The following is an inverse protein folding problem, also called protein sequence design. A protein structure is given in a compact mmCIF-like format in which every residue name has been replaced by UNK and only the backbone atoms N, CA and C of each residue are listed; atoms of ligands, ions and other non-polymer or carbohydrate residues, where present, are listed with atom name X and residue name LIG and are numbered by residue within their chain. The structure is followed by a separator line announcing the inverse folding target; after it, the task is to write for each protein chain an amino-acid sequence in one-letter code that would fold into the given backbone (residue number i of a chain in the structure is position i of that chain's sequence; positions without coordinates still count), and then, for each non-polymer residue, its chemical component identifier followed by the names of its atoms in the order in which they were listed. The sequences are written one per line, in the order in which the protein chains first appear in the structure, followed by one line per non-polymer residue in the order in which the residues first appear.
data_IF_717007705060
#
_entry.id   IF_717007705060
#
_cell.length_a   1.000
_cell.length_b   1.000
_cell.length_c   1.000
_cell.angle_alpha   90.00
_cell.angle_beta   90.00
_cell.angle_gamma   90.00
#
_symmetry.space_group_name_H-M   'P 1'
#
loop_
_entity.id
_entity.type
_entity.pdbx_description
1 polymer ?
#
# COMPACT_ATOMS: atom_id res chain seq x y z
N UNK A 1 17.74 11.90 18.67
CA UNK A 1 16.05 11.94 18.82
C UNK A 1 15.92 12.67 17.50
N UNK A 2 16.43 13.28 17.02
CA UNK A 2 16.20 13.68 15.63
C UNK A 2 16.29 12.51 14.64
N UNK A 3 17.46 11.90 14.66
CA UNK A 3 17.74 11.23 13.63
C UNK A 3 16.90 9.97 13.73
N UNK A 4 16.20 9.24 14.64
CA UNK A 4 15.05 8.69 14.93
C UNK A 4 13.72 9.53 14.17
N UNK A 5 13.59 10.27 14.74
CA UNK A 5 11.85 10.97 13.93
C UNK A 5 12.12 11.62 12.31
N UNK A 6 13.51 11.06 11.93
CA UNK A 6 13.74 11.27 10.71
C UNK A 6 13.46 9.72 10.14
N UNK A 7 13.81 8.84 10.41
CA UNK A 7 13.58 7.78 10.10
C UNK A 7 12.28 7.29 10.36
N UNK A 8 11.78 7.43 11.26
CA UNK A 8 9.98 7.00 11.09
C UNK A 8 9.39 7.82 10.19
N UNK A 9 9.77 9.37 9.81
CA UNK A 9 9.38 10.17 9.03
C UNK A 9 9.21 9.25 7.51
N UNK A 10 10.51 8.82 7.18
CA UNK A 10 10.20 7.83 6.07
C UNK A 10 9.96 6.83 5.76
N UNK A 11 9.84 5.81 7.07
CA UNK A 11 9.29 4.70 7.38
C UNK A 11 7.66 4.84 7.07
N UNK A 12 7.08 6.46 7.26
CA UNK A 12 5.17 6.79 7.37
C UNK A 12 5.19 7.16 5.72
N UNK A 13 6.10 7.84 4.94
CA UNK A 13 6.12 7.75 3.69
C UNK A 13 6.19 6.53 2.92
N UNK A 14 6.96 6.02 3.62
CA UNK A 14 7.16 4.11 2.68
C UNK A 14 5.13 3.72 2.69
N UNK A 15 4.65 3.62 3.75
CA UNK A 15 3.56 3.40 4.32
C UNK A 15 1.79 4.24 3.55
N UNK A 16 2.63 4.88 3.17
CA UNK A 16 2.41 6.30 2.98
C UNK A 16 1.64 5.71 1.39
N UNK A 17 3.05 5.32 0.70
CA UNK A 17 2.83 5.03 -0.71
C UNK A 17 1.96 3.44 -1.20
N UNK A 18 2.51 2.71 0.20
CA UNK A 18 1.72 1.46 0.29
C UNK A 18 0.13 1.35 -0.08
N UNK A 19 -0.35 2.60 0.96
CA UNK A 19 -1.93 3.13 1.46
C UNK A 19 -2.46 3.33 0.33
N UNK A 20 -1.80 4.09 -0.80
CA UNK A 20 -1.87 4.82 -1.93
C UNK A 20 -2.25 3.78 -2.84
N UNK A 21 -1.62 3.05 -3.46
CA UNK A 21 -1.15 1.92 -3.88
C UNK A 21 -2.75 0.85 -3.75
N UNK A 22 -2.27 0.57 -2.34
CA UNK A 22 -3.85 -0.12 -2.01
C UNK A 22 -5.03 0.58 -1.82
N UNK A 23 -5.35 1.69 -2.06
CA UNK A 23 -5.94 2.76 -1.92
C UNK A 23 -7.02 2.47 -3.24
N UNK A 24 -6.07 2.21 -4.64
CA UNK A 24 -6.58 2.30 -6.50
C UNK A 24 -7.17 0.90 -6.43
N UNK A 25 -6.56 -0.14 -5.35
CA UNK A 25 -7.04 -1.85 -5.88
C UNK A 25 -8.40 -1.96 -4.79
N UNK A 26 -8.22 -1.47 -3.47
CA UNK A 26 -9.31 -1.97 -2.59
C UNK A 26 -10.32 -0.10 -2.74
N UNK A 27 -9.95 0.58 -2.33
CA UNK A 27 -10.64 1.59 -2.11
C UNK A 27 -11.74 1.81 -3.14
N UNK A 28 -10.98 2.00 -5.05
CA UNK A 28 -11.45 2.65 -5.65
C UNK A 28 -12.37 1.25 -7.07
N UNK A 29 -11.43 -0.28 -6.70
CA UNK A 29 -11.93 -1.22 -7.65
C UNK A 29 -12.75 -2.30 -6.49
N UNK A 30 -12.85 -1.86 -5.14
CA UNK A 30 -13.76 -3.14 -4.29
C UNK A 30 -12.79 -4.39 -4.05
N UNK A 31 -11.40 -4.67 -4.77
CA UNK A 31 -11.36 -5.61 -4.61
C UNK A 31 -10.29 -5.66 -3.44
N UNK A 32 -10.55 -6.40 -2.45
CA UNK A 32 -9.32 -6.97 -1.45
C UNK A 32 -8.60 -7.81 -1.62
N UNK A 33 -8.15 -7.16 -1.60
CA UNK A 33 -5.99 -7.46 -1.62
C UNK A 33 -5.43 -8.25 -0.42
N UNK A 34 -4.72 -9.11 -0.08
CA UNK A 34 -4.61 -9.80 1.35
C UNK A 34 -2.81 -10.07 0.77
N UNK A 35 -2.78 -9.81 -0.47
CA UNK A 35 -1.11 -10.25 -1.07
C UNK A 35 -0.58 -9.04 -0.92
N UNK A 36 -0.86 -7.63 -0.67
CA UNK A 36 -0.14 -6.50 -1.12
C UNK A 36 1.66 -6.20 -0.62
N UNK A 37 1.86 -7.58 0.38
CA UNK A 37 3.19 -7.31 0.93
C UNK A 37 3.96 -8.02 -0.06
N UNK A 38 3.26 -8.98 -0.76
CA UNK A 38 3.88 -9.80 -2.38
C UNK A 38 4.84 -8.45 -3.30
N UNK A 39 3.87 -7.66 -3.59
CA UNK A 39 4.30 -6.85 -4.63
C UNK A 39 5.65 -5.80 -4.15
N UNK A 40 4.91 -5.58 -3.05
CA UNK A 40 6.11 -4.71 -2.01
C UNK A 40 7.48 -5.86 -2.19
N UNK A 41 7.26 -6.36 -1.63
CA UNK A 41 8.58 -7.96 -1.67
C UNK A 41 9.29 -7.72 -2.89
N UNK A 42 8.31 -7.64 -4.61
CA UNK A 42 8.94 -7.67 -5.56
C UNK A 42 9.39 -6.96 -6.10
N UNK A 43 9.05 -5.47 -5.90
CA UNK A 43 9.58 -4.33 -5.91
C UNK A 43 11.39 -4.33 -5.12
N UNK A 44 10.96 -4.25 -3.94
CA UNK A 44 12.47 -4.60 -3.06
C UNK A 44 13.53 -5.37 -3.78
N UNK A 45 13.22 -6.89 -4.28
CA UNK A 45 14.34 -7.37 -4.54
C UNK A 45 14.52 -7.34 -5.91
N UNK A 46 13.88 -7.50 -6.62
CA UNK A 46 14.36 -6.59 -8.09
C UNK A 46 15.01 -5.70 -8.00
N UNK A 47 14.75 -4.50 -7.29
CA UNK A 47 15.55 -3.50 -7.32
C UNK A 47 16.96 -3.57 -6.59
N UNK A 48 16.80 -4.63 -5.30
CA UNK A 48 18.33 -4.76 -4.75
C UNK A 48 18.96 -5.94 -5.51
N UNK A 49 17.99 -6.32 -6.81
CA UNK A 49 19.18 -7.61 -7.13
C UNK A 49 20.07 -7.02 -8.33
N UNK A 50 19.11 -6.26 -8.92
CA UNK A 50 19.50 -5.24 -10.18
C UNK A 50 20.76 -4.03 -9.87
N UNK A 51 20.50 -3.55 -8.89
CA UNK A 51 21.63 -2.70 -7.83
C UNK A 51 22.90 -3.75 -7.92
N UNK A 52 22.30 -4.46 -6.87
CA UNK A 52 23.84 -5.59 -6.30
C UNK A 52 24.97 -6.33 -7.36
N UNK A 53 23.60 -7.15 -7.77
CA UNK A 53 24.40 -8.32 -8.60
C UNK A 53 24.79 -7.24 -10.83
N UNK A 54 23.81 -6.43 -11.16
CA UNK A 54 24.02 -5.58 -12.09
C UNK A 54 24.65 -4.70 -12.28
N UNK A 55 25.11 -4.04 -10.92
CA UNK A 55 25.84 -2.55 -10.64
C UNK A 55 24.86 -1.61 -11.38
N UNK A 56 23.92 -1.54 -11.67
CA UNK A 56 22.94 -0.71 -12.70
C UNK A 56 22.69 0.39 -11.42
N UNK A 57 22.56 1.92 -11.99
CA UNK A 57 22.34 2.88 -10.94
C UNK A 57 20.79 2.61 -10.12
N UNK A 58 21.03 3.23 -9.23
CA UNK A 58 19.55 3.20 -8.15
C UNK A 58 18.21 2.99 -8.64
N UNK A 59 18.49 4.31 -9.44
CA UNK A 59 17.15 4.53 -10.76
C UNK A 59 16.74 4.04 -11.56
N UNK A 60 17.50 2.93 -12.15
CA UNK A 60 16.97 2.00 -12.45
C UNK A 60 16.71 0.66 -12.01
N UNK A 61 17.34 0.52 -10.58
CA UNK A 61 16.28 -0.45 -10.05
C UNK A 61 15.53 -0.14 -9.83
N UNK A 62 15.24 1.04 -9.32
CA UNK A 62 13.37 1.24 -8.71
C UNK A 62 12.66 1.10 -9.41
N UNK A 63 13.17 1.63 -10.78
CA UNK A 63 11.95 1.80 -11.87
C UNK A 63 11.69 0.10 -12.31
N UNK A 64 12.97 -0.46 -12.84
CA UNK A 64 12.85 -1.98 -13.02
C UNK A 64 11.95 -2.58 -11.74
N UNK A 65 11.62 -2.94 -10.77
CA UNK A 65 11.26 -3.15 -9.70
C UNK A 65 9.77 -2.85 -9.25
N UNK A 66 9.89 -1.57 -9.71
CA UNK A 66 8.42 -0.30 -10.15
C UNK A 66 7.78 -1.15 -10.75
N UNK A 67 7.75 -1.62 -12.36
CA UNK A 67 8.00 -2.24 -13.63
C UNK A 67 7.33 -3.84 -13.30
N UNK A 68 8.28 -4.50 -12.46
CA UNK A 68 8.75 -5.65 -12.35
C UNK A 68 7.56 -6.21 -11.64
N UNK A 69 6.86 -5.28 -10.48
CA UNK A 69 5.64 -5.83 -9.59
C UNK A 69 4.26 -4.99 -10.24
N UNK A 70 4.21 -4.11 -11.23
CA UNK A 70 3.15 -4.08 -12.02
C UNK A 70 2.76 -4.85 -13.10
N UNK A 71 3.78 -5.59 -13.61
CA UNK A 71 4.08 -6.75 -14.66
C UNK A 71 3.19 -8.16 -13.55
N UNK A 72 3.80 -8.53 -12.55
CA UNK A 72 3.23 -9.33 -11.57
C UNK A 72 1.96 -9.13 -11.24
N UNK A 73 1.47 -7.91 -10.80
CA UNK A 73 0.06 -7.41 -10.82
C UNK A 73 -0.54 -7.55 -11.87
N UNK A 74 -0.32 -7.34 -12.70
CA UNK A 74 -1.15 -7.95 -14.22
C UNK A 74 -1.37 -8.90 -14.04
N UNK A 75 -0.32 -9.90 -14.26
CA UNK A 75 -0.47 -11.79 -14.00
C UNK A 75 -0.97 -12.06 -12.91
N UNK A 76 -1.12 -11.83 -11.46
CA UNK A 76 -2.19 -12.01 -10.43
C UNK A 76 -3.60 -11.79 -10.85
N UNK A 77 -3.70 -10.29 -11.08
CA UNK A 77 -5.13 -9.89 -11.75
C UNK A 77 -5.79 -10.90 -12.78
N UNK A 78 -4.82 -11.20 -13.67
CA UNK A 78 -5.77 -11.72 -14.96
C UNK A 78 -6.35 -13.38 -14.75
N UNK A 79 -5.56 -13.72 -13.76
CA UNK A 79 -5.59 -14.97 -12.61
C UNK A 79 -6.89 -15.01 -11.68
N UNK A 80 -6.75 -13.96 -11.26
CA UNK A 80 -8.09 -13.89 -9.74
C UNK A 80 -8.80 -13.07 -10.08
N UNK A 81 -9.10 -12.48 -10.98
CA UNK A 81 -10.36 -11.44 -11.84
C UNK A 81 -11.69 -12.03 -11.84
N UNK A 82 -11.68 -12.78 -11.95
CA UNK A 82 -13.17 -13.83 -11.82
C UNK A 82 -13.69 -14.22 -10.61
N UNK A 83 -12.64 -13.87 -9.31
CA UNK A 83 -12.88 -14.19 -7.64
C UNK A 83 -13.71 -13.26 -7.66
N UNK A 84 -14.34 -13.65 -6.29
CA UNK A 84 -15.20 -12.65 -5.98
C UNK A 84 -14.95 -12.70 -4.37
N UNK A 85 -14.50 -11.21 -3.98
CA UNK A 85 -14.79 -11.03 -2.06
C UNK A 85 -13.40 -11.99 -1.42
N UNK A 86 -13.51 -12.80 -0.33
CA UNK A 86 -13.11 -13.24 0.36
C UNK A 86 -11.92 -14.36 -0.25
N UNK A 87 -12.77 -15.10 -1.83
CA UNK A 87 -11.72 -15.89 -2.15
C UNK A 87 -10.08 -15.62 -2.88
N UNK A 88 -10.59 -14.00 -3.31
CA UNK A 88 -9.82 -13.24 -4.33
C UNK A 88 -9.12 -13.07 -2.98
N UNK A 89 -9.45 -12.41 -1.84
CA UNK A 89 -8.37 -12.25 -0.75
C UNK A 89 -7.15 -13.90 -0.32
N UNK A 90 -7.97 -14.80 -0.50
CA UNK A 90 -7.31 -16.07 0.22
C UNK A 90 -6.43 -15.95 -0.98
N UNK A 91 -6.59 -16.01 -2.29
CA UNK A 91 -5.00 -16.50 -3.36
C UNK A 91 -4.33 -15.51 -3.50
N UNK A 92 -4.43 -14.29 -3.24
CA UNK A 92 -3.48 -13.10 -3.21
C UNK A 92 -2.66 -13.35 -1.43
N UNK A 93 -3.35 -13.85 -0.78
CA UNK A 93 -2.53 -13.78 0.46
C UNK A 93 -1.19 -15.27 0.11
N UNK A 94 -2.07 -16.34 -0.20
CA UNK A 94 -1.81 -17.42 -0.77
C UNK A 94 0.14 -17.01 -1.52
N UNK A 95 -0.58 -15.89 -2.59
CA UNK A 95 0.41 -15.53 -3.37
C UNK A 95 1.97 -15.02 -3.18
N UNK A 96 1.38 -14.08 -2.17
CA UNK A 96 2.09 -13.16 -1.27
C UNK A 96 3.01 -14.32 -0.17
N UNK A 97 2.52 -15.13 0.37
CA UNK A 97 3.04 -16.17 1.31
C UNK A 97 4.11 -17.13 0.16
N UNK A 98 3.50 -17.59 -0.83
CA UNK A 98 4.16 -18.13 -1.41
C UNK A 98 5.52 -17.73 -1.87
N UNK A 99 5.16 -16.18 -2.52
CA UNK A 99 6.39 -15.70 -3.17
C UNK A 99 7.80 -15.53 -1.73
N UNK A 100 7.23 -15.52 0.11
CA UNK A 100 7.82 -15.24 0.86
C UNK A 100 8.58 -16.56 1.32
N UNK A 101 7.92 -17.43 1.06
CA UNK A 101 8.88 -18.92 1.34
C UNK A 101 9.91 -18.94 0.19
N UNK A 102 9.52 -18.83 -1.28
CA UNK A 102 10.41 -19.12 -2.54
C UNK A 102 11.80 -18.08 -1.95
N UNK A 103 11.21 -17.03 -1.24
CA UNK A 103 12.42 -16.07 -1.24
C UNK A 103 13.37 -16.88 -0.15
N UNK A 104 12.74 -17.44 0.80
CA UNK A 104 13.13 -17.77 1.59
C UNK A 104 14.41 -19.13 1.75
N UNK A 105 14.14 -19.75 0.78
CA UNK A 105 14.47 -21.20 0.12
C UNK A 105 15.77 -21.00 -1.22
N UNK A 106 15.24 -19.97 -1.82
CA UNK A 106 16.40 -20.09 -2.93
C UNK A 106 17.42 -19.13 -2.98
N UNK A 107 18.55 -19.62 -1.92
CA UNK A 107 20.04 -19.22 -2.03
C UNK A 107 20.23 -18.14 -3.10
N UNK A 108 20.26 -18.71 -4.54
CA UNK A 108 20.62 -18.02 -5.55
C UNK A 108 19.91 -16.59 -6.01
N UNK A 109 18.89 -16.96 -5.66
CA UNK A 109 18.33 -15.63 -6.07
C UNK A 109 18.46 -14.43 -4.39
N UNK A 110 17.85 -14.76 -3.50
CA UNK A 110 17.70 -13.69 -2.91
C UNK A 110 18.62 -13.94 -1.11
N UNK A 111 19.51 -15.22 -0.88
CA UNK A 111 20.25 -15.27 -0.09
C UNK A 111 18.88 -16.36 1.06
N UNK A 112 18.11 -16.55 0.81
CA UNK A 112 17.18 -17.09 1.65
C UNK A 112 16.98 -16.70 2.78
N UNK A 113 16.97 -17.20 3.57
CA UNK A 113 16.39 -16.40 5.26
C UNK A 113 17.46 -15.24 5.68
N UNK A 114 18.72 -15.19 4.72
CA UNK A 114 19.89 -14.58 5.03
C UNK A 114 19.58 -13.03 4.67
N UNK A 115 18.97 -12.87 3.66
CA UNK A 115 18.27 -12.19 2.66
C UNK A 115 19.66 -11.10 1.68
N UNK A 116 19.13 -10.38 1.14
CA UNK A 116 20.29 -9.14 1.00
C UNK A 116 20.65 -8.31 1.42
N UNK A 117 21.63 -8.24 1.88
CA UNK A 117 22.50 -6.95 2.66
C UNK A 117 23.35 -5.95 1.44
N UNK A 118 23.76 -4.55 2.07
CA UNK A 118 24.68 -4.06 1.06
C UNK A 118 23.90 -3.26 0.14
N UNK A 119 22.56 -3.08 -0.09
CA UNK A 119 21.57 -2.45 -1.06
C UNK A 119 22.37 -0.96 -0.94
N UNK A 120 22.86 -0.29 -2.09
CA UNK A 120 23.28 0.76 -1.96
C UNK A 120 22.26 2.12 -1.97
N UNK A 121 22.57 2.90 -0.95
CA UNK A 121 21.53 3.85 -0.84
C UNK A 121 22.12 5.23 -1.68
N UNK A 122 21.36 6.24 -1.81
CA UNK A 122 22.01 7.30 -2.82
C UNK A 122 23.00 8.24 -1.74
N UNK A 123 24.21 8.09 -2.30
CA UNK A 123 25.03 9.37 -1.75
C UNK A 123 25.42 8.81 -0.69
N UNK A 124 24.82 7.63 -0.12
CA UNK A 124 25.37 6.96 1.66
C UNK A 124 26.91 6.76 1.75
N UNK A 125 27.68 6.34 1.07
CA UNK A 125 28.94 7.01 0.74
C UNK A 125 29.66 8.16 1.68
N UNK A 126 29.20 9.31 0.72
CA UNK A 126 29.21 10.83 0.86
C UNK A 126 28.80 11.15 1.93
N UNK A 127 27.65 11.12 2.32
CA UNK A 127 26.71 12.05 3.38
C UNK A 127 26.79 11.12 4.92
N UNK A 128 27.41 11.75 5.77
CA UNK A 128 26.89 11.35 7.28
C UNK A 128 25.40 10.80 7.08
N UNK A 129 25.18 9.42 8.27
CA UNK A 129 23.87 8.88 8.60
C UNK A 129 22.46 10.16 8.81
N UNK A 130 22.85 11.35 9.09
CA UNK A 130 21.96 12.08 9.45
C UNK A 130 21.66 13.43 7.88
N UNK A 131 22.50 13.12 7.15
CA UNK A 131 22.46 13.92 5.92
C UNK A 131 21.73 13.10 4.96
N UNK A 132 22.09 11.78 5.21
CA UNK A 132 21.70 10.43 4.30
C UNK A 132 20.09 10.74 4.60
N UNK A 133 19.71 10.21 5.45
CA UNK A 133 18.05 10.41 6.27
C UNK A 133 17.45 11.49 5.85
N UNK A 134 17.90 12.93 5.83
CA UNK A 134 17.27 13.39 5.64
C UNK A 134 17.02 14.09 3.94
N UNK A 135 18.10 13.88 2.93
CA UNK A 135 17.96 13.45 1.68
C UNK A 135 17.32 12.40 1.28
N UNK A 136 16.93 11.56 1.97
CA UNK A 136 16.02 10.08 2.03
C UNK A 136 14.66 10.58 2.31
N UNK A 137 14.48 11.24 3.00
CA UNK A 137 13.42 12.03 3.58
C UNK A 137 12.47 12.85 2.29
N UNK A 138 13.47 13.28 1.97
CA UNK A 138 12.87 14.34 0.76
C UNK A 138 12.95 13.35 -0.29
N UNK A 139 13.45 12.25 -0.95
CA UNK A 139 13.10 11.89 -1.91
C UNK A 139 11.56 10.80 -1.56
N UNK A 140 11.66 10.32 -0.55
CA UNK A 140 10.06 9.53 -0.07
C UNK A 140 8.94 10.81 -0.60
N UNK A 141 9.20 12.00 0.47
CA UNK A 141 8.35 12.46 0.37
C UNK A 141 7.86 12.67 -1.52
N UNK A 142 8.66 12.99 -1.98
CA UNK A 142 8.70 13.67 -3.48
C UNK A 142 7.81 12.34 -3.94
N UNK A 143 8.50 11.28 -3.72
CA UNK A 143 7.81 10.03 -4.88
C UNK A 143 6.53 10.04 -4.10
N UNK A 144 5.87 9.69 -2.60
CA UNK A 144 4.22 10.56 -1.83
C UNK A 144 3.78 11.39 -2.60
N UNK A 145 4.29 12.30 -2.86
CA UNK A 145 3.24 13.44 -3.71
C UNK A 145 3.04 13.40 -5.07
N UNK A 146 4.33 12.92 -5.70
CA UNK A 146 4.10 12.20 -6.96
C UNK A 146 2.88 11.40 -7.15
N UNK A 147 2.93 10.60 -6.15
CA UNK A 147 1.94 9.38 -6.39
C UNK A 147 0.65 9.98 -6.41
N UNK A 148 0.38 10.39 -5.04
CA UNK A 148 -0.70 10.98 -4.55
C UNK A 148 -1.56 11.80 -5.30
N UNK A 149 -1.13 12.16 -6.22
CA UNK A 149 -1.04 13.17 -7.42
C UNK A 149 -1.74 12.67 -8.78
N UNK A 150 -1.14 11.77 -9.19
CA UNK A 150 -1.20 10.37 -9.98
C UNK A 150 -2.77 9.93 -9.43
N UNK A 151 -2.55 9.65 -7.97
CA UNK A 151 -3.62 8.67 -7.83
C UNK A 151 -5.26 9.25 -7.29
N UNK A 152 -4.75 11.36 -7.28
CA UNK A 152 -5.78 11.91 -6.95
C UNK A 152 -6.22 11.85 -8.41
N UNK A 153 -5.74 12.57 -9.71
CA UNK A 153 -6.29 12.46 -11.05
C UNK A 153 -6.98 11.12 -11.33
N UNK A 154 -6.50 9.66 -10.69
CA UNK A 154 -6.92 8.74 -11.22
C UNK A 154 -8.32 8.78 -10.53
N UNK A 155 -8.51 9.59 -9.82
CA UNK A 155 -9.62 9.22 -9.09
C UNK A 155 -11.06 10.01 -9.69
N UNK A 156 -10.45 10.93 -9.93
CA UNK A 156 -11.45 12.03 -10.51
C UNK A 156 -11.46 11.90 -11.90
N UNK A 157 -10.86 10.92 -12.27
CA UNK A 157 -10.81 10.57 -14.12
C UNK A 157 -12.39 9.98 -14.49
N UNK A 158 -12.33 9.39 -15.75
CA UNK A 158 -13.20 8.95 -16.10
C UNK A 158 -13.30 7.49 -15.66
N UNK A 159 -12.08 6.65 -15.66
CA UNK A 159 -11.68 5.79 -15.10
C UNK A 159 -11.86 5.63 -13.84
N UNK A 160 -11.38 6.48 -12.63
CA UNK A 160 -12.16 6.22 -11.48
C UNK A 160 -13.42 6.24 -10.97
N UNK A 161 -14.32 6.90 -12.08
CA UNK A 161 -15.79 6.90 -11.84
C UNK A 161 -16.24 5.31 -12.12
N UNK A 162 -15.53 4.68 -13.38
CA UNK A 162 -16.36 3.31 -13.86
C UNK A 162 -15.64 2.04 -12.61
N UNK A 163 -14.44 2.74 -12.19
CA UNK A 163 -14.09 1.83 -10.74
C UNK A 163 -15.37 1.49 -10.16
N UNK A 164 -15.54 3.04 -9.76
CA UNK A 164 -16.28 3.15 -8.61
C UNK A 164 -17.78 2.21 -9.19
N UNK A 165 -18.12 3.00 -9.88
CA UNK A 165 -19.82 1.99 -10.69
C UNK A 165 -19.00 -0.17 -10.42
N UNK A 166 -18.01 0.03 -11.06
CA UNK A 166 -17.90 -2.06 -10.74
C UNK A 166 -17.85 -2.17 -9.24
N UNK A 167 -17.03 -1.09 -8.41
CA UNK A 167 -17.25 -1.39 -6.94
C UNK A 167 -18.23 -1.76 -6.04
N UNK A 168 -19.30 -0.46 -6.96
CA UNK A 168 -20.39 -0.67 -5.92
C UNK A 168 -21.77 -2.24 -6.80
N UNK A 169 -21.24 -1.77 -7.93
CA UNK A 169 -22.49 -2.71 -8.82
C UNK A 169 -21.34 -3.83 -10.14
N UNK A 170 -21.06 -4.70 -10.37
CA UNK A 170 -19.87 -5.13 -11.13
C UNK A 170 -20.87 -5.76 -12.45
N UNK A 171 -22.35 -6.01 -12.07
CA UNK A 171 -23.09 -6.35 -13.02
C UNK A 171 -23.65 -5.41 -13.42
N UNK A 172 -24.09 -4.56 -13.33
CA UNK A 172 -24.92 -2.94 -13.40
C UNK A 172 -23.55 -2.24 -14.38
N UNK A 173 -22.15 -2.43 -14.40
CA UNK A 173 -21.20 -1.85 -14.62
C UNK A 173 -20.91 -2.51 -15.95
N UNK A 174 -21.46 -3.87 -16.19
CA UNK A 174 -21.21 -4.97 -17.41
C UNK A 174 -22.33 -4.67 -18.45
N UNK A 175 -23.65 -4.63 -17.64
CA UNK A 175 -24.45 -4.37 -18.89
C UNK A 175 -24.63 -2.78 -19.24
N UNK A 176 -23.80 -1.91 -18.54
CA UNK A 176 -23.40 -0.52 -19.18
C UNK A 176 -22.28 -0.71 -20.07
N UNK A 177 -22.27 -1.78 -20.57
CA UNK A 177 -21.38 -1.97 -21.71
C UNK A 177 -19.75 -1.59 -21.31
N UNK A 178 -19.29 -1.75 -20.25
CA UNK A 178 -18.04 -1.53 -19.49
C UNK A 178 -17.14 -2.91 -19.64
N UNK A 179 -15.79 -2.96 -20.02
CA UNK A 179 -15.29 -4.12 -19.77
C UNK A 179 -14.39 -4.05 -17.97
N UNK A 180 -15.79 -4.69 -17.48
CA UNK A 180 -15.12 -4.80 -16.02
C UNK A 180 -13.51 -5.28 -16.03
N UNK A 181 -13.56 -6.47 -16.56
CA UNK A 181 -11.97 -7.14 -16.09
C UNK A 181 -10.79 -6.42 -17.03
N UNK A 182 -10.97 -5.40 -17.73
CA UNK A 182 -10.09 -4.73 -17.71
C UNK A 182 -9.36 -3.13 -17.14
N UNK A 183 -10.62 -2.92 -16.51
CA UNK A 183 -10.60 -1.91 -15.82
C UNK A 183 -10.07 -2.37 -14.71
N UNK A 184 -10.36 -3.66 -13.68
CA UNK A 184 -9.74 -4.08 -12.62
C UNK A 184 -8.23 -4.55 -13.03
N UNK A 185 -7.96 -5.05 -13.86
CA UNK A 185 -6.33 -5.69 -14.75
C UNK A 185 -5.78 -4.05 -14.59
N UNK A 186 -6.15 -3.03 -14.88
CA UNK A 186 -5.32 -1.62 -14.59
C UNK A 186 -5.04 -1.27 -13.37
N UNK A 187 -6.54 -1.52 -12.26
CA UNK A 187 -6.91 -0.37 -10.87
C UNK A 187 -5.16 -1.71 -10.52
N UNK A 188 -5.40 -3.17 -10.37
CA UNK A 188 -4.35 -3.92 -10.06
C UNK A 188 -2.79 -3.81 -10.37
N UNK A 189 -2.59 -3.58 -11.67
CA UNK A 189 -0.95 -3.06 -12.44
C UNK A 189 -0.76 -1.75 -11.42
N UNK A 190 -1.58 -0.88 -11.26
CA UNK A 190 -1.00 0.56 -11.23
C UNK A 190 -1.19 0.55 -9.28
N UNK A 191 -1.99 -0.02 -8.60
CA UNK A 191 -1.30 -0.13 -7.59
C UNK A 191 -0.37 -1.22 -7.14
N UNK A 192 -0.58 -2.08 -7.41
CA UNK A 192 0.63 -3.11 -7.79
C UNK A 192 2.19 -2.45 -8.40
N UNK A 193 1.90 -1.55 -8.72
CA UNK A 193 3.58 -0.73 -9.08
C UNK A 193 3.97 -0.06 -7.86
N UNK A 194 2.86 0.66 -7.32
CA UNK A 194 2.78 1.65 -6.28
C UNK A 194 3.65 0.92 -5.18
N UNK A 195 3.39 -0.11 -4.87
CA UNK A 195 3.82 -0.86 -3.74
C UNK A 195 5.21 -1.55 -4.27
N UNK A 196 5.26 -2.00 -5.38
CA UNK A 196 6.51 -1.90 -5.65
C UNK A 196 7.75 -0.89 -6.12
N UNK A 197 7.12 0.14 -5.95
CA UNK A 197 7.45 1.47 -5.57
C UNK A 197 8.34 1.82 -4.73
N UNK A 198 7.12 1.29 -3.93
CA UNK A 198 7.41 1.94 -1.86
C UNK A 198 8.22 0.88 -1.30
N UNK A 199 8.22 -1.11 -1.76
CA UNK A 199 9.21 -1.69 -1.82
C UNK A 199 10.82 -1.72 -2.07
N UNK A 200 10.85 -0.73 -3.61
CA UNK A 200 12.24 -0.39 -3.87
C UNK A 200 12.76 0.65 -2.94
N UNK A 201 12.11 1.75 -2.95
CA UNK A 201 12.40 2.58 -1.85
C UNK A 201 12.76 2.04 -0.69
N UNK A 202 12.32 1.10 0.28
CA UNK A 202 12.61 0.48 1.77
C UNK A 202 13.97 -0.09 1.28
N UNK A 203 13.95 -0.96 0.30
CA UNK A 203 15.23 -1.30 0.07
C UNK A 203 16.47 -0.97 0.57
N UNK A 204 16.39 0.11 -0.51
CA UNK A 204 17.48 0.65 -0.63
C UNK A 204 17.95 2.35 0.55
N UNK A 205 16.18 2.54 1.41
CA UNK A 205 16.83 2.92 2.78
C UNK A 205 17.39 2.30 3.69
N UNK A 206 16.73 1.05 4.07
CA UNK A 206 17.52 0.17 4.75
C UNK A 206 18.62 -0.61 4.96
N UNK A 207 19.03 -0.64 3.47
CA UNK A 207 20.18 -1.32 2.78
C UNK A 207 20.04 -3.11 3.24
N UNK A 208 19.00 -3.41 3.79
CA UNK A 208 18.93 -4.65 3.87
C UNK A 208 17.51 -5.02 3.56
N UNK A 209 17.20 -6.43 3.22
CA UNK A 209 16.06 -6.92 3.34
C UNK A 209 15.88 -8.52 3.27
N UNK A 210 15.18 -8.80 3.92
CA UNK A 210 14.75 -10.55 4.61
C UNK A 210 13.86 -11.00 4.20
N UNK A 211 13.07 -11.94 4.19
CA UNK A 211 12.09 -12.80 3.73
C UNK A 211 10.92 -12.45 4.94
N UNK A 212 11.41 -12.52 5.93
CA UNK A 212 10.98 -12.21 7.69
C UNK A 212 9.86 -10.51 7.71
N UNK A 213 10.61 -9.32 6.79
CA UNK A 213 10.21 -8.55 6.96
C UNK A 213 8.67 -8.01 5.78
N UNK A 214 8.53 -9.48 5.11
CA UNK A 214 6.95 -9.61 4.10
C UNK A 214 6.50 -10.30 4.66
N UNK A 215 6.02 -9.97 5.97
CA UNK A 215 5.18 -10.77 6.76
C UNK A 215 3.65 -10.54 6.31
N UNK A 216 2.59 -11.55 6.55
CA UNK A 216 1.12 -10.69 6.27
C UNK A 216 0.67 -9.62 7.50
N UNK A 217 1.42 -9.37 8.78
CA UNK A 217 1.09 -8.53 9.50
C UNK A 217 1.83 -7.36 8.92
N UNK A 218 2.08 -7.33 7.58
CA UNK A 218 2.34 -5.47 7.57
C UNK A 218 1.21 -5.45 6.32
N UNK A 219 0.02 -6.20 5.66
CA UNK A 219 -0.74 -6.29 4.71
C UNK A 219 -2.23 -5.55 6.04
N UNK A 220 -1.83 -6.20 7.48
CA UNK A 220 -2.91 -6.05 8.12
C UNK A 220 -2.49 -4.39 8.38
N UNK A 221 -1.44 -3.67 8.51
CA UNK A 221 -1.00 -2.60 8.84
C UNK A 221 -1.58 -1.59 7.96
N UNK A 222 -1.31 -1.47 7.26
CA UNK A 222 -1.86 -0.97 5.60
C UNK A 222 -3.35 -0.56 5.30
N UNK A 223 -3.84 -1.70 5.80
CA UNK A 223 -5.08 -2.23 6.08
C UNK A 223 -5.88 -0.93 6.94
N UNK A 224 -5.13 -1.38 8.16
CA UNK A 224 -5.33 -0.49 9.49
C UNK A 224 -5.76 1.33 8.98
N UNK A 225 -4.23 1.51 8.10
CA UNK A 225 -3.81 2.65 7.37
C UNK A 225 -5.05 3.39 6.66
N UNK A 226 -5.74 2.27 6.04
CA UNK A 226 -6.36 2.53 4.88
C UNK A 226 -7.82 2.70 5.40
N UNK A 227 -8.17 1.85 6.55
CA UNK A 227 -9.34 2.05 7.32
C UNK A 227 -9.35 3.58 8.46
N UNK A 228 -8.46 3.71 8.89
CA UNK A 228 -8.24 4.70 9.66
C UNK A 228 -8.36 5.89 9.14
N UNK A 229 -7.88 6.12 7.92
CA UNK A 229 -7.67 7.48 7.22
C UNK A 229 -9.11 7.56 6.28
N UNK A 230 -9.82 6.20 5.94
CA UNK A 230 -11.16 6.09 5.00
C UNK A 230 -10.60 6.17 3.52
N UNK A 231 -11.24 4.99 3.25
CA UNK A 231 -11.73 3.98 2.06
C UNK A 231 -11.70 5.08 1.04
N UNK A 232 -11.14 5.07 -0.13
CA UNK A 232 -11.62 5.74 -1.49
C UNK A 232 -11.18 7.22 -1.78
N UNK A 233 -10.58 7.55 -0.34
CA UNK A 233 -9.73 9.19 -0.19
C UNK A 233 -8.32 9.02 -0.34
N UNK A 234 -7.67 9.56 -1.13
CA UNK A 234 -6.09 9.87 -1.10
C UNK A 234 -5.64 10.45 -0.06
N UNK A 235 -6.19 11.64 0.30
CA UNK A 235 -6.02 12.28 1.50
C UNK A 235 -5.94 11.44 2.75
N UNK A 236 -7.49 10.34 3.06
CA UNK A 236 -7.64 9.63 3.76
C UNK A 236 -6.11 8.94 4.03
N UNK A 237 -6.00 7.94 2.89
CA UNK A 237 -4.98 7.27 2.41
C UNK A 237 -3.62 7.43 3.00
N UNK A 238 -2.77 8.69 3.25
CA UNK A 238 -1.77 9.22 3.59
C UNK A 238 -1.89 9.72 4.72
N UNK A 239 -3.12 9.57 5.26
CA UNK A 239 -3.14 10.45 6.71
C UNK A 239 -3.57 9.19 7.45
N UNK A 240 -3.78 8.20 7.31
CA UNK A 240 -4.02 7.23 8.16
C UNK A 240 -2.55 6.27 8.13
N UNK A 241 -1.86 6.39 6.99
CA UNK A 241 -0.85 6.19 7.00
C UNK A 241 0.55 6.59 7.99
N UNK A 242 0.24 7.97 7.81
CA UNK A 242 1.07 8.62 8.79
C UNK A 242 0.45 8.50 10.33
N UNK A 243 -0.64 8.30 10.72
CA UNK A 243 -1.15 8.42 11.83
C UNK A 243 -0.82 6.61 12.31
N UNK A 244 -1.03 6.00 11.98
CA UNK A 244 -1.17 4.58 12.20
C UNK A 244 0.96 3.77 12.53
N UNK A 245 1.51 4.51 11.49
CA UNK A 245 3.35 4.16 11.87
C UNK A 245 3.64 5.29 13.30
N UNK A 246 3.26 6.66 13.24
CA UNK A 246 2.99 6.88 14.97
C UNK A 246 2.57 6.13 16.27
N UNK A 247 1.44 5.19 15.51
CA UNK A 247 0.57 4.64 16.51
C UNK A 247 1.37 3.47 16.97
N UNK A 248 2.30 3.16 15.53
CA UNK A 248 3.22 2.10 16.10
C UNK A 248 4.18 1.97 16.76
N UNK A 249 5.04 3.36 16.36
CA UNK A 249 6.16 4.01 16.98
C UNK A 249 5.98 4.11 18.39
N UNK A 250 4.99 4.61 18.80
CA UNK A 250 4.69 5.23 20.39
C UNK A 250 4.43 4.05 20.96
N UNK A 251 3.79 2.92 20.84
CA UNK A 251 3.79 1.75 21.95
C UNK A 251 5.34 0.98 22.06
N UNK A 252 5.85 1.23 20.94
CA UNK A 252 7.34 0.82 20.86
C UNK A 252 8.26 1.21 22.53
N UNK A 253 7.72 2.97 22.67
CA UNK A 253 8.14 3.80 23.23
C UNK A 253 7.42 3.56 24.68
N UNK A 254 6.45 2.61 25.07
CA UNK A 254 5.07 2.57 26.73
C UNK A 254 5.71 1.37 26.56
N UNK A 255 6.20 0.49 26.10
CA UNK A 255 6.32 -0.60 26.46
C UNK A 255 7.41 -1.16 27.26
N UNK A 256 8.65 -0.27 27.56
CA UNK A 256 9.39 -0.38 28.12
C UNK A 256 9.82 0.43 29.54
N UNK A 257 8.01 1.42 29.64
CA UNK A 257 7.67 2.19 30.64
C UNK A 257 7.02 1.11 31.92
N UNK A 258 6.73 -0.38 31.61
CA UNK A 258 5.38 -1.26 32.35
C UNK A 258 6.72 -2.16 32.90
N UNK A 259 6.70 -1.61 34.37
CA UNK A 259 7.74 -2.71 35.58
C UNK A 259 7.40 -3.85 35.13
N UNK A 260 8.73 -5.26 34.70
CA UNK A 260 8.03 -6.52 34.91
C UNK A 260 7.84 -7.04 33.76
N UNK A 261 7.50 -6.72 32.67
CA UNK A 261 7.39 -6.95 31.49
C UNK A 261 8.52 -7.74 30.69
N UNK A 262 8.81 -8.99 29.89
CA UNK A 262 9.99 -9.20 29.16
C UNK A 262 9.49 -8.92 27.95
N UNK A 263 10.88 -9.03 26.50
CA UNK A 263 10.88 -8.00 25.72
C UNK A 263 9.71 -9.37 24.70
N UNK A 264 9.33 -10.40 25.16
CA UNK A 264 8.76 -11.20 24.36
C UNK A 264 7.18 -10.52 24.81
N UNK A 265 6.09 -10.44 25.97
CA UNK A 265 5.20 -10.23 27.02
C UNK A 265 5.06 -8.63 25.97
N UNK A 266 5.76 -7.85 26.29
CA UNK A 266 5.72 -6.51 25.26
C UNK A 266 5.46 -6.55 23.93
N UNK A 267 6.20 -7.16 22.96
CA UNK A 267 6.06 -7.82 21.65
C UNK A 267 4.43 -7.89 21.91
N UNK A 268 4.06 -8.90 22.56
CA UNK A 268 3.11 -10.05 22.56
C UNK A 268 1.48 -8.39 22.66
N UNK A 269 1.66 -7.57 23.71
CA UNK A 269 0.77 -6.78 24.06
C UNK A 269 0.76 -5.39 22.94
N UNK A 270 1.80 -5.44 22.38
CA UNK A 270 1.85 -4.36 21.31
C UNK A 270 0.81 -4.82 20.14
N UNK A 271 0.95 -5.96 19.38
CA UNK A 271 0.29 -6.72 18.40
C UNK A 271 -1.42 -6.72 19.17
N UNK A 272 -1.62 -6.98 20.33
CA UNK A 272 -2.93 -7.05 20.82
C UNK A 272 -3.86 -5.48 20.90
N UNK A 273 -2.85 -4.41 21.50
CA UNK A 273 -2.71 -2.75 21.22
C UNK A 273 -3.13 -2.72 19.79
N UNK A 274 -2.85 -3.44 18.51
CA UNK A 274 -2.80 -2.82 17.67
C UNK A 274 -4.47 -3.62 16.99
N UNK A 275 -4.51 -4.51 17.23
CA UNK A 275 -5.57 -5.62 16.81
C UNK A 275 -6.87 -4.87 17.80
N UNK A 276 -6.75 -4.45 19.21
CA UNK A 276 -7.85 -3.53 19.88
C UNK A 276 -8.27 -1.87 19.14
N UNK A 277 -6.96 -1.37 19.14
CA UNK A 277 -7.19 -0.17 18.03
C UNK A 277 -8.26 -0.25 16.66
N UNK A 278 -7.88 -2.00 15.74
CA UNK A 278 -8.53 -1.87 14.47
C UNK A 278 -10.04 -2.43 14.86
N UNK A 279 -10.37 -3.10 16.11
CA UNK A 279 -11.57 -3.28 16.38
C UNK A 279 -12.21 -1.64 16.71
N UNK A 280 -11.53 -0.81 17.46
CA UNK A 280 -11.94 0.21 18.08
C UNK A 280 -12.53 1.00 17.04
N UNK A 281 -11.61 1.11 15.86
CA UNK A 281 -11.63 2.09 14.18
C UNK A 281 -12.79 1.69 13.28
N UNK A 282 -12.95 0.40 13.56
CA UNK A 282 -14.08 -0.62 12.79
C UNK A 282 -15.37 0.06 13.39
N UNK A 283 -15.74 -0.15 14.60
CA UNK A 283 -16.87 0.23 15.57
C UNK A 283 -17.08 1.64 15.27
N UNK A 284 -15.95 2.27 15.72
CA UNK A 284 -16.68 3.45 16.08
C UNK A 284 -16.19 4.66 14.90
N UNK A 285 -15.60 4.63 14.00
CA UNK A 285 -15.00 4.73 12.93
C UNK A 285 -15.14 4.29 11.75
N UNK A 286 -16.31 3.28 11.62
CA UNK A 286 -16.19 3.12 9.89
C UNK A 286 -15.75 3.32 8.73
N UNK A 287 -16.58 4.73 8.28
CA UNK A 287 -16.36 5.37 7.42
C UNK A 287 -14.65 6.34 7.09
N UNK A 288 -13.96 5.75 8.46
CA UNK A 288 -12.39 6.52 8.41
C UNK A 288 -12.75 8.07 8.87
N UNK A 289 -11.72 8.35 9.11
CA UNK A 289 -11.12 10.10 9.15
C UNK A 289 -11.77 11.02 8.40
N UNK A 290 -11.35 10.70 7.03
CA UNK A 290 -11.50 11.26 5.79
C UNK A 290 -12.59 10.19 4.98
N UNK A 291 -13.68 10.72 4.58
CA UNK A 291 -14.62 9.38 4.19
C UNK A 291 -14.51 10.26 2.87
N UNK A 292 -14.48 8.85 1.90
CA UNK A 292 -15.11 9.46 0.53
C UNK A 292 -16.04 10.91 0.54
N UNK A 293 -15.93 11.35 -0.54
CA UNK A 293 -16.61 12.66 -1.09
C UNK A 293 -17.19 11.70 -2.30
N UNK A 294 -18.53 11.77 -2.26
CA UNK A 294 -19.39 11.29 -3.58
C UNK A 294 -19.83 12.51 -3.62
N UNK A 295 -19.56 13.17 -4.87
CA UNK A 295 -20.02 14.40 -5.27
C UNK A 295 -21.86 13.76 -5.91
N UNK A 296 -23.22 14.30 -5.53
CA UNK A 296 -24.38 13.91 -6.09
C UNK A 296 -24.19 14.20 -7.41
N UNK A 297 -24.92 13.28 -8.33
CA UNK A 297 -24.94 13.95 -9.52
C UNK A 297 -25.45 15.45 -9.60
N UNK A 298 -25.50 16.61 -10.48
CA UNK A 298 -26.12 17.28 -10.41
C UNK A 298 -27.45 17.58 -10.65
N UNK A 299 -28.60 17.71 -9.60
CA UNK A 299 -30.38 17.59 -9.93
C UNK A 299 -30.82 18.36 -11.32
N UNK A 300 -30.90 17.82 -12.21
CA UNK A 300 -30.70 18.52 -13.39
C UNK A 300 -32.14 19.09 -13.22
N UNK A 301 -32.41 20.48 -13.44
CA UNK A 301 -33.72 20.79 -12.79
C UNK A 301 -34.68 20.70 -13.79
N UNK A 302 -35.21 19.09 -14.80
CA UNK A 302 -36.44 18.98 -15.61
C UNK A 302 -37.01 17.91 -14.62
N UNK A 303 -37.80 18.68 -13.33
CA UNK A 303 -38.85 18.44 -12.53
C UNK A 303 -39.59 19.24 -12.77
N UNK A 304 -39.87 19.53 -14.05
CA UNK A 304 -41.39 21.01 -13.51
C UNK A 304 -42.43 19.43 -13.94
N UNK A 305 -43.14 19.52 -12.27
CA UNK A 305 -44.00 18.80 -12.54
C UNK A 305 -45.74 19.11 -13.71
N UNK A 306 -45.75 18.41 -14.26
CA UNK A 306 -46.86 18.30 -15.69
C UNK A 306 -47.99 18.46 -14.41
N UNK A 307 -48.50 20.07 -15.00
CA UNK A 307 -49.45 20.40 -14.49
C UNK A 307 -50.50 19.85 -14.10
N UNK A 308 -51.84 19.33 -13.27
CA UNK A 308 -52.87 18.99 -13.27
C UNK A 308 -53.62 19.46 -13.73
N UNK A 309 -54.10 18.93 -15.12
CA UNK A 309 -55.39 19.58 -15.64
C UNK A 309 -56.71 19.24 -14.59
N UNK A 310 -57.08 20.02 -13.97
CA UNK A 310 -58.12 19.95 -13.47
C UNK A 310 -59.54 20.01 -14.84
N UNK A 311 -59.50 18.59 -14.88
CA UNK A 311 -61.23 18.38 -15.39
C UNK A 311 -62.24 17.39 -14.55
#
# INVERSE_FOLDING_TARGET
MEHYLVAIAVTAGVYALMALGMNVIWGMAGLINLGLVGFFAVGAYASGLITLKLGAPIAVGVAAGTLLAAVVGVLVALITVRLRGDYLAIVTLGFAESLRIVMSNELWIANGTDGLSGIPGPFRAQLGPHLFNLLYLGIVVAAVVVLFFLVDRLVNSPFGRVLRAIRDDEEIARFAGKNVVVFKVKAFAFGSAALGLAGALYGHFTSYIAPDLFAPLLTLYIKLSLLTGGLGNSKGAVLGAVLVVFFLESTRFLAPLIPGLSAVQAAAARELAISVALLLILRFYAKGLLPERIEPPPLTASGAAPAASRI
#
